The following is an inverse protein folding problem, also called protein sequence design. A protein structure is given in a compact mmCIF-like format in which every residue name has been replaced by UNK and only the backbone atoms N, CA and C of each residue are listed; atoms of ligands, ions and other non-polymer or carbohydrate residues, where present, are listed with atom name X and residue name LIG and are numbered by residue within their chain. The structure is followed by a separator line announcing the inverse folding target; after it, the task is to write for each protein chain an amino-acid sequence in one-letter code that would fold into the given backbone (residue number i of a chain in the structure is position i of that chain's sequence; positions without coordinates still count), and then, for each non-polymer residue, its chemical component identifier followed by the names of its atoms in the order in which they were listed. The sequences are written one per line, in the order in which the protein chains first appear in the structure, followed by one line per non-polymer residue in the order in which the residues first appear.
data_IF_502709465953
#
_entry.id   IF_502709465953
#
_cell.length_a   1.000
_cell.length_b   1.000
_cell.length_c   1.000
_cell.angle_alpha   90.00
_cell.angle_beta   90.00
_cell.angle_gamma   90.00
#
_symmetry.space_group_name_H-M   'P 1'
#
loop_
_entity.id
_entity.type
_entity.pdbx_description
1 polymer ?
#
# COMPACT_ATOMS: atom_id res chain seq x y z
N UNK A 1 -12.88 18.74 9.02
CA UNK A 1 -12.19 17.63 9.47
C UNK A 1 -12.80 17.07 10.58
N UNK A 2 -12.49 15.58 10.93
CA UNK A 2 -13.05 15.07 12.16
C UNK A 2 -11.76 14.59 13.10
N UNK A 3 -12.07 14.51 14.12
CA UNK A 3 -10.57 14.20 15.28
C UNK A 3 -9.99 12.89 15.11
N UNK A 4 -11.16 12.18 14.54
CA UNK A 4 -10.36 10.68 14.27
C UNK A 4 -9.42 11.11 12.76
N UNK A 5 -10.26 11.40 11.72
CA UNK A 5 -9.10 11.68 10.69
C UNK A 5 -8.20 12.22 10.69
N UNK A 6 -7.79 13.17 11.61
CA UNK A 6 -6.46 13.91 12.33
C UNK A 6 -5.75 12.55 12.37
N UNK A 7 -6.17 12.02 13.76
CA UNK A 7 -5.65 11.20 14.55
C UNK A 7 -5.20 10.07 13.36
N UNK A 8 -5.70 9.15 12.43
CA UNK A 8 -5.77 8.95 11.38
C UNK A 8 -4.44 9.52 10.61
N UNK A 9 -4.29 10.21 9.99
CA UNK A 9 -3.39 10.96 9.37
C UNK A 9 -2.15 10.72 10.31
N UNK A 10 -2.50 11.67 11.28
CA UNK A 10 -0.83 11.57 12.23
C UNK A 10 -0.34 10.47 12.57
N UNK A 11 -1.26 9.41 13.12
CA UNK A 11 -0.92 7.83 13.44
C UNK A 11 -0.67 7.55 11.90
N UNK A 12 -0.59 7.73 10.67
CA UNK A 12 0.21 7.30 9.35
C UNK A 12 1.81 8.14 9.53
N UNK A 13 1.91 9.41 9.68
CA UNK A 13 3.02 10.55 9.75
C UNK A 13 4.06 9.71 10.92
N UNK A 14 3.29 9.38 11.83
CA UNK A 14 4.16 8.40 13.09
C UNK A 14 4.87 7.11 12.76
N UNK A 15 3.90 6.54 11.64
CA UNK A 15 4.85 4.78 11.07
C UNK A 15 5.74 4.93 9.60
N UNK A 16 5.35 5.76 9.16
CA UNK A 16 6.04 6.07 7.97
C UNK A 16 7.81 5.56 8.28
N UNK A 17 8.64 6.86 9.21
CA UNK A 17 9.50 6.53 9.71
C UNK A 17 9.81 4.88 10.39
N UNK A 18 8.96 4.72 11.07
CA UNK A 18 9.23 3.38 11.98
C UNK A 18 9.35 2.41 10.53
N UNK A 19 8.45 2.52 9.37
CA UNK A 19 8.49 1.39 8.14
C UNK A 19 10.26 1.98 7.35
N UNK A 20 10.57 3.10 7.30
CA UNK A 20 11.56 3.85 6.94
C UNK A 20 12.71 2.63 7.46
N UNK A 21 12.82 2.63 8.71
CA UNK A 21 13.77 1.62 9.40
C UNK A 21 13.41 0.31 9.18
N UNK A 22 12.18 -0.35 9.08
CA UNK A 22 12.46 -1.34 8.55
C UNK A 22 12.87 -2.17 7.30
N UNK A 23 13.04 -1.20 6.34
CA UNK A 23 13.35 -1.56 5.24
C UNK A 23 14.86 -1.37 4.70
N UNK A 24 15.42 -0.39 6.02
CA UNK A 24 16.97 -0.51 5.82
C UNK A 24 17.74 -0.84 6.87
N UNK A 25 17.47 -2.77 6.53
CA UNK A 25 17.84 -3.95 7.11
C UNK A 25 19.71 -3.74 7.66
N UNK A 26 20.60 -3.28 6.46
CA UNK A 26 21.58 -3.37 6.18
C UNK A 26 22.33 -2.12 7.04
N UNK A 27 21.50 -1.00 7.91
CA UNK A 27 21.79 0.02 8.54
C UNK A 27 21.39 -0.69 10.39
N UNK A 28 20.16 -1.68 10.41
CA UNK A 28 20.16 -2.38 11.47
C UNK A 28 21.27 -3.62 12.09
N UNK A 29 21.84 -4.07 10.69
CA UNK A 29 22.45 -4.89 11.06
C UNK A 29 23.97 -4.29 11.67
N UNK A 30 24.18 -3.05 11.19
CA UNK A 30 25.43 -2.23 11.65
C UNK A 30 25.40 -1.62 12.80
N UNK A 31 24.10 -1.54 13.18
CA UNK A 31 24.21 -1.29 14.82
C UNK A 31 24.13 -1.90 15.55
N UNK A 32 22.87 -2.85 15.45
CA UNK A 32 22.99 -4.19 16.35
C UNK A 32 23.34 -5.46 16.53
N UNK A 33 24.26 -5.56 15.29
CA UNK A 33 24.67 -6.98 15.08
C UNK A 33 23.44 -7.57 14.08
N UNK A 34 24.01 -8.62 13.04
CA UNK A 34 23.19 -9.48 12.00
C UNK A 34 21.88 -10.43 12.95
N UNK A 35 22.20 -10.54 13.69
CA UNK A 35 21.06 -11.47 14.60
C UNK A 35 19.96 -10.40 15.56
N UNK A 36 20.62 -9.34 16.14
CA UNK A 36 19.43 -8.58 16.76
C UNK A 36 18.98 -7.86 15.52
N UNK A 37 19.76 -7.08 14.48
CA UNK A 37 19.32 -6.50 13.65
C UNK A 37 18.28 -7.09 13.29
N UNK A 38 18.11 -8.44 12.70
CA UNK A 38 17.34 -9.26 12.38
C UNK A 38 16.01 -8.86 12.84
N UNK A 39 15.99 -9.23 14.09
CA UNK A 39 14.92 -9.34 15.05
C UNK A 39 13.97 -7.90 15.24
N UNK A 40 15.06 -6.89 15.62
CA UNK A 40 14.67 -5.70 15.92
C UNK A 40 14.14 -4.82 14.01
N UNK A 41 14.58 -5.92 13.01
CA UNK A 41 13.66 -5.22 11.80
C UNK A 41 12.22 -5.84 11.36
N UNK A 42 12.71 -7.24 11.49
CA UNK A 42 11.19 -7.78 11.85
C UNK A 42 10.10 -7.58 12.33
N UNK A 43 10.23 -6.79 14.06
CA UNK A 43 9.66 -6.03 15.17
C UNK A 43 9.78 -4.75 14.24
N UNK A 44 10.21 -4.19 13.80
CA UNK A 44 9.50 -2.73 12.93
C UNK A 44 8.51 -2.59 12.04
N UNK A 45 9.27 -3.82 11.01
CA UNK A 45 8.56 -4.48 9.79
C UNK A 45 6.73 -4.64 10.38
N UNK A 46 6.82 -6.12 11.47
CA UNK A 46 5.24 -6.10 11.86
C UNK A 46 4.48 -4.86 12.72
N UNK A 47 5.18 -4.03 13.12
CA UNK A 47 4.56 -2.79 14.17
C UNK A 47 3.90 -1.89 13.12
N UNK A 48 4.81 -1.86 12.05
CA UNK A 48 4.64 -0.50 10.44
C UNK A 48 3.75 -0.73 9.79
N UNK A 49 3.59 -2.28 9.28
CA UNK A 49 2.76 -2.96 8.37
C UNK A 49 1.51 -2.82 9.32
N UNK A 50 0.49 -3.41 10.64
CA UNK A 50 0.06 -3.43 11.07
C UNK A 50 -0.40 -1.75 11.32
N UNK A 51 0.08 -1.17 11.68
CA UNK A 51 0.19 0.50 12.17
C UNK A 51 -0.49 1.53 11.04
N UNK A 52 0.20 1.00 9.84
CA UNK A 52 -0.29 1.84 8.23
C UNK A 52 -2.10 0.94 7.79
N UNK A 53 -2.55 -0.95 8.19
CA UNK A 53 -3.50 -0.69 7.92
C UNK A 53 -4.53 -0.11 9.01
N UNK A 54 -3.77 -0.75 10.13
CA UNK A 54 -5.22 0.38 11.17
C UNK A 54 -5.33 1.99 11.19
N UNK A 55 -4.29 3.02 10.63
CA UNK A 55 -4.59 3.96 10.34
C UNK A 55 -5.22 4.50 9.41
N UNK A 56 -4.84 3.82 7.80
CA UNK A 56 -5.79 3.98 6.45
C UNK A 56 -7.22 3.47 6.85
N UNK A 57 -7.27 2.34 7.38
CA UNK A 57 -8.74 1.64 8.15
C UNK A 57 -8.95 2.99 8.57
N UNK A 58 -9.10 3.65 10.06
CA UNK A 58 -9.19 4.55 10.32
C UNK A 58 -9.57 6.28 9.08
N UNK A 59 -8.76 6.22 8.52
CA UNK A 59 -9.00 7.05 7.39
C UNK A 59 -10.18 7.02 6.43
N UNK A 60 -10.56 5.66 5.88
CA UNK A 60 -11.76 5.17 5.15
C UNK A 60 -12.76 5.81 6.03
N UNK A 61 -13.03 5.06 7.15
CA UNK A 61 -14.54 5.39 7.79
C UNK A 61 -14.64 6.49 8.74
N UNK A 62 -13.65 7.31 8.91
CA UNK A 62 -13.84 8.10 9.87
C UNK A 62 -14.59 9.21 9.17
N UNK A 63 -15.17 9.88 10.45
CA UNK A 63 -16.36 10.85 9.88
C UNK A 63 -16.18 12.04 8.99
N UNK A 64 -16.50 12.27 7.52
CA UNK A 64 -15.71 13.11 6.61
C UNK A 64 -17.09 13.72 5.64
N UNK A 65 -16.22 14.33 4.93
CA UNK A 65 -17.66 15.24 3.87
C UNK A 65 -17.28 14.14 2.74
N UNK A 66 -18.13 13.22 2.10
CA UNK A 66 -18.64 12.29 1.11
C UNK A 66 -18.86 13.69 -0.19
N UNK A 67 -18.02 13.00 -1.21
CA UNK A 67 -18.05 13.72 -2.44
C UNK A 67 -19.04 12.71 -3.19
N UNK A 68 -19.76 14.01 -4.61
CA UNK A 68 -20.72 12.83 -5.20
C UNK A 68 -19.74 13.20 -6.72
N UNK A 69 -19.17 12.05 -7.50
CA UNK A 69 -19.29 11.53 -8.73
C UNK A 69 -20.56 12.11 -9.68
N UNK A 70 -21.40 13.55 -10.30
CA UNK A 70 -22.11 13.57 -11.61
C UNK A 70 -21.86 13.79 -12.37
N UNK A 71 -22.61 12.65 -13.18
CA UNK A 71 -21.88 12.29 -14.43
C UNK A 71 -23.63 13.28 -15.38
N UNK A 72 -22.93 13.97 -15.72
CA UNK A 72 -24.35 14.81 -17.08
C UNK A 72 -25.16 15.75 -16.17
N UNK A 73 -25.26 15.75 -14.58
CA UNK A 73 -26.57 16.35 -14.43
C UNK A 73 -27.83 15.19 -14.12
N UNK A 74 -27.22 13.82 -14.16
CA UNK A 74 -27.98 12.87 -13.40
C UNK A 74 -27.56 12.83 -12.47
N UNK A 75 -29.16 12.98 -11.50
CA UNK A 75 -28.90 12.21 -9.99
C UNK A 75 -28.58 10.76 -9.85
N UNK A 76 -27.09 10.63 -8.88
CA UNK A 76 -27.03 9.54 -8.88
C UNK A 76 -27.89 8.09 -7.89
N UNK A 77 -27.60 7.36 -8.57
CA UNK A 77 -28.25 6.27 -8.08
C UNK A 77 -27.44 5.44 -7.05
N UNK A 78 -28.35 4.89 -5.92
CA UNK A 78 -27.71 4.44 -5.11
C UNK A 78 -27.51 2.93 -4.95
N UNK A 79 -27.07 1.87 -4.28
CA UNK A 79 -27.12 0.84 -3.90
C UNK A 79 -26.97 1.13 -2.40
N UNK A 80 -27.75 0.35 -1.56
CA UNK A 80 -28.10 0.32 -0.27
C UNK A 80 -27.15 -1.39 0.27
N UNK A 81 -26.69 -1.38 0.53
CA UNK A 81 -25.77 -3.04 1.60
C UNK A 81 -26.09 -3.09 3.20
N UNK A 82 -26.42 -3.56 3.48
CA UNK A 82 -26.39 -3.96 4.83
C UNK A 82 -25.33 -5.05 5.50
N UNK A 83 -24.76 -4.59 5.98
CA UNK A 83 -23.88 -5.48 7.04
C UNK A 83 -24.06 -5.90 8.79
N UNK A 84 -24.93 -6.64 9.13
CA UNK A 84 -24.80 -6.67 10.43
C UNK A 84 -25.54 -5.50 10.57
N UNK A 85 -25.27 -4.64 11.65
CA UNK A 85 -26.00 -3.16 11.75
C UNK A 85 -25.79 -2.38 10.90
N UNK A 86 -24.73 -2.23 10.51
CA UNK A 86 -24.45 -1.24 9.52
C UNK A 86 -24.74 -1.37 8.19
N UNK A 87 -25.42 -0.08 8.23
CA UNK A 87 -25.89 0.35 6.80
C UNK A 87 -25.06 1.47 5.62
N UNK A 88 -24.66 1.12 4.65
CA UNK A 88 -23.93 1.83 3.53
C UNK A 88 -25.14 2.23 2.27
N UNK A 89 -24.52 3.23 2.14
CA UNK A 89 -25.78 3.87 1.14
C UNK A 89 -24.45 4.43 0.10
N UNK A 90 -24.31 3.37 -1.46
CA UNK A 90 -23.27 3.94 -1.60
C UNK A 90 -23.39 4.11 -3.36
N UNK A 91 -22.98 5.41 -4.08
CA UNK A 91 -23.67 5.98 -4.98
C UNK A 91 -22.70 4.53 -6.12
N UNK A 92 -24.06 4.39 -6.75
CA UNK A 92 -23.53 3.42 -8.15
C UNK A 92 -22.19 2.97 -8.44
N UNK A 93 -21.98 5.03 -9.17
CA UNK A 93 -20.82 4.84 -9.88
C UNK A 93 -19.43 4.91 -8.85
N UNK A 94 -19.53 5.27 -7.47
CA UNK A 94 -18.62 4.89 -6.41
C UNK A 94 -18.51 3.36 -6.46
N UNK A 95 -19.27 2.43 -6.35
CA UNK A 95 -18.91 1.07 -6.54
C UNK A 95 -18.36 0.73 -8.05
N UNK A 96 -18.65 0.88 -8.91
CA UNK A 96 -17.93 0.87 -9.71
C UNK A 96 -16.37 1.05 -10.04
N UNK A 97 -16.65 2.15 -9.35
CA UNK A 97 -14.56 2.86 -9.46
C UNK A 97 -14.19 2.39 -8.86
N UNK A 98 -14.65 2.23 -7.31
CA UNK A 98 -14.35 0.96 -5.61
C UNK A 98 -13.92 -0.42 -6.47
N UNK A 99 -14.52 -1.13 -7.38
CA UNK A 99 -14.34 -2.32 -7.94
C UNK A 99 -13.07 -2.71 -8.70
N UNK A 100 -13.32 -1.46 -9.92
CA UNK A 100 -11.83 -1.39 -11.21
C UNK A 100 -10.67 -1.02 -10.18
N UNK A 101 -10.64 -0.49 -8.84
CA UNK A 101 -9.22 -0.30 -8.19
C UNK A 101 -9.05 -1.53 -7.06
N UNK A 102 -10.34 -1.68 -6.12
CA UNK A 102 -9.81 -2.89 -4.82
C UNK A 102 -9.47 -3.89 -5.59
N UNK A 103 -10.06 -4.60 -6.64
CA UNK A 103 -10.02 -6.21 -7.13
C UNK A 103 -9.15 -6.30 -7.63
N UNK A 104 -8.26 -5.19 -9.03
CA UNK A 104 -6.68 -5.27 -8.82
C UNK A 104 -6.06 -4.98 -7.74
N UNK A 105 -5.87 -4.34 -6.96
CA UNK A 105 -5.47 -3.96 -5.61
C UNK A 105 -5.12 -5.02 -5.32
N UNK A 106 -6.37 -5.53 -4.59
CA UNK A 106 -6.47 -6.93 -3.87
C UNK A 106 -5.66 -8.04 -4.25
N UNK A 107 -6.14 -8.42 -5.65
CA UNK A 107 -5.02 -9.50 -6.31
C UNK A 107 -3.37 -9.12 -6.36
N UNK A 108 -2.62 -7.85 -6.69
CA UNK A 108 -1.63 -7.78 -6.57
C UNK A 108 -0.94 -7.44 -4.86
N UNK A 109 -1.99 -7.02 -4.17
CA UNK A 109 -1.16 -7.39 -2.99
C UNK A 109 -1.17 -8.92 -2.43
N UNK A 110 -2.58 -9.61 -2.62
CA UNK A 110 -1.87 -11.24 -2.26
C UNK A 110 -1.31 -12.10 -3.39
N UNK A 111 -1.14 -11.71 -4.58
CA UNK A 111 -0.36 -12.48 -5.56
C UNK A 111 1.76 -11.92 -4.99
N UNK A 112 1.73 -10.71 -4.74
CA UNK A 112 2.86 -10.29 -4.22
C UNK A 112 3.36 -10.35 -3.01
N UNK A 113 2.54 -10.52 -2.48
CA UNK A 113 2.98 -11.46 -0.53
C UNK A 113 3.35 -12.76 -0.73
N UNK A 114 2.25 -13.76 -1.88
CA UNK A 114 2.28 -15.32 -1.92
C UNK A 114 3.60 -15.62 -2.47
N UNK A 115 3.63 -15.25 -3.50
CA UNK A 115 5.14 -15.17 -4.06
C UNK A 115 6.27 -14.79 -3.39
N UNK A 116 6.22 -13.56 -2.95
CA UNK A 116 7.51 -13.23 -2.10
C UNK A 116 7.57 -14.13 -0.85
N UNK A 117 6.66 -14.70 -0.69
CA UNK A 117 6.44 -15.12 1.35
C UNK A 117 6.25 -14.47 2.09
N UNK A 118 5.15 -14.45 2.78
CA UNK A 118 4.66 -13.86 4.30
C UNK A 118 6.04 -13.17 4.86
N UNK A 119 7.11 -13.91 5.18
CA UNK A 119 8.40 -13.87 5.65
C UNK A 119 8.87 -12.73 5.47
N UNK A 120 9.38 -12.78 4.09
CA UNK A 120 9.83 -11.71 3.47
C UNK A 120 9.06 -10.31 3.30
N UNK A 121 7.71 -10.40 3.40
CA UNK A 121 6.67 -9.33 2.99
C UNK A 121 6.99 -8.66 4.70
N UNK A 122 6.81 -9.00 5.74
CA UNK A 122 7.02 -9.03 7.44
C UNK A 122 8.40 -8.31 7.35
N UNK A 123 9.23 -8.68 6.89
CA UNK A 123 10.63 -8.64 7.55
C UNK A 123 11.35 -7.42 6.35
N UNK A 124 10.73 -7.61 5.45
CA UNK A 124 11.62 -6.84 4.47
C UNK A 124 13.26 -7.01 3.96
N UNK A 125 13.03 -8.36 4.41
CA UNK A 125 14.80 -9.31 3.82
C UNK A 125 14.18 -10.44 2.74
N UNK A 126 14.51 -10.42 1.62
CA UNK A 126 14.46 -10.93 0.61
C UNK A 126 16.04 -12.14 0.80
N UNK A 127 15.61 -13.09 0.55
CA UNK A 127 16.24 -14.30 0.49
C UNK A 127 16.69 -13.95 -0.90
N UNK A 128 16.49 -14.23 -2.10
CA UNK A 128 16.71 -13.91 -3.64
C UNK A 128 16.32 -12.67 -3.97
N UNK A 129 16.43 -12.17 -5.93
CA UNK A 129 16.07 -12.11 -6.35
C UNK A 129 14.59 -12.54 -6.90
N UNK A 130 13.29 -12.40 -6.74
CA UNK A 130 12.45 -12.48 -7.41
C UNK A 130 11.71 -11.73 -8.50
N UNK A 131 11.76 -12.32 -9.51
CA UNK A 131 11.08 -11.82 -11.19
C UNK A 131 10.32 -12.70 -12.11
N UNK A 132 9.50 -13.55 -11.63
CA UNK A 132 8.23 -14.40 -12.06
C UNK A 132 7.37 -13.94 -11.52
N UNK A 133 6.24 -14.22 -11.97
CA UNK A 133 4.87 -14.12 -12.06
C UNK A 133 4.54 -12.53 -11.67
N UNK A 134 4.04 -12.17 -10.96
CA UNK A 134 3.57 -10.90 -10.94
C UNK A 134 4.95 -9.56 -10.78
N UNK A 135 6.08 -9.90 -10.18
CA UNK A 135 7.24 -9.46 -10.29
C UNK A 135 8.09 -9.47 -11.66
N UNK A 136 7.21 -10.29 -12.54
CA UNK A 136 7.53 -10.22 -13.68
C UNK A 136 7.23 -8.74 -14.72
N UNK A 137 6.31 -8.39 -14.28
CA UNK A 137 5.47 -7.32 -14.92
C UNK A 137 5.68 -5.52 -13.94
N UNK A 138 5.77 -5.59 -12.51
CA UNK A 138 6.28 -4.86 -11.81
C UNK A 138 6.90 -5.48 -10.45
N UNK A 139 8.11 -4.35 -10.32
CA UNK A 139 8.63 -5.01 -8.95
C UNK A 139 8.07 -4.91 -7.80
N UNK A 140 7.23 -3.85 -7.73
CA UNK A 140 6.67 -3.65 -6.28
C UNK A 140 5.03 -3.80 -6.64
N UNK A 141 4.76 -5.04 -6.80
CA UNK A 141 3.20 -5.40 -6.80
C UNK A 141 2.44 -4.83 -5.43
N UNK A 142 2.78 -5.48 -4.18
CA UNK A 142 2.18 -5.18 -2.76
C UNK A 142 2.01 -3.58 -2.58
N UNK A 143 2.77 -2.68 -3.18
CA UNK A 143 2.84 -1.75 -3.26
C UNK A 143 1.54 -0.80 -4.06
N UNK A 144 1.97 -1.22 -5.44
CA UNK A 144 1.32 -1.17 -6.09
C UNK A 144 -0.38 -1.50 -5.60
N UNK A 145 -0.86 -2.99 -5.00
CA UNK A 145 -1.67 -3.19 -4.27
C UNK A 145 -2.35 -2.46 -3.60
N UNK A 146 -1.66 -2.45 -2.57
CA UNK A 146 -1.67 -0.89 -1.52
C UNK A 146 -2.51 0.50 -1.56
N UNK A 147 -1.67 0.82 -3.00
CA UNK A 147 -1.96 2.17 -3.83
C UNK A 147 -3.45 1.90 -4.44
N UNK A 148 -4.12 1.13 -5.26
CA UNK A 148 -5.22 0.83 -5.26
C UNK A 148 -6.18 0.41 -4.75
N UNK A 149 -5.53 -0.50 -4.08
CA UNK A 149 -6.75 -0.66 -2.43
C UNK A 149 -7.25 0.30 -1.95
N UNK A 150 -6.10 1.22 -1.54
CA UNK A 150 -6.41 2.86 -0.78
C UNK A 150 -7.88 3.40 -1.65
N UNK A 151 -7.55 3.56 -3.02
CA UNK A 151 -8.24 4.53 -4.09
C UNK A 151 -9.55 4.02 -4.00
N UNK A 152 -9.80 2.16 -4.31
CA UNK A 152 -11.11 1.60 -3.80
C UNK A 152 -11.83 1.92 -3.35
N UNK A 153 -11.13 1.90 -1.96
CA UNK A 153 -11.44 1.71 -0.40
C UNK A 153 -11.96 3.65 -0.25
N UNK A 154 -11.44 4.68 -0.79
CA UNK A 154 -11.79 5.58 -0.66
C UNK A 154 -12.95 5.80 -1.79
N UNK A 155 -12.99 5.71 -2.50
CA UNK A 155 -14.60 5.25 -3.56
C UNK A 155 -16.08 4.66 -2.64
N UNK A 156 -15.61 3.34 -2.37
CA UNK A 156 -16.24 3.07 -1.47
C UNK A 156 -17.13 2.93 -0.30
N UNK A 157 -16.15 4.14 0.54
CA UNK A 157 -16.59 5.21 1.51
C UNK A 157 -17.01 6.36 1.44
N UNK A 158 -17.37 7.17 -0.02
CA UNK A 158 -17.28 8.29 -1.00
C UNK A 158 -16.04 9.33 0.27
N UNK A 159 -15.11 8.60 0.91
CA UNK A 159 -14.56 9.58 1.38
C UNK A 159 -13.88 10.60 0.77
N UNK A 160 -14.29 11.81 0.89
CA UNK A 160 -13.43 12.72 -0.16
C UNK A 160 -12.05 13.37 0.59
N UNK A 161 -11.84 13.43 2.07
CA UNK A 161 -10.53 14.02 2.51
C UNK A 161 -9.59 12.29 2.02
N UNK A 162 -9.91 11.32 2.36
CA UNK A 162 -9.03 10.33 1.56
C UNK A 162 -8.57 9.97 0.51
N UNK A 163 -9.21 10.58 -0.26
CA UNK A 163 -8.95 10.69 -1.65
C UNK A 163 -7.89 11.64 -2.11
N UNK A 164 -7.94 12.98 -0.79
CA UNK A 164 -7.41 14.08 -1.45
C UNK A 164 -5.82 13.50 -0.67
N UNK A 165 -5.70 12.62 -0.08
CA UNK A 165 -4.53 12.30 1.09
C UNK A 165 -3.96 11.18 0.01
N UNK A 166 -4.63 10.83 -1.15
CA UNK A 166 -3.96 9.61 -2.04
C UNK A 166 -2.61 9.74 -2.91
N UNK A 167 -2.32 11.23 -3.11
CA UNK A 167 -0.85 11.51 -4.05
C UNK A 167 0.40 11.67 -2.57
N UNK A 168 -0.06 11.76 -1.56
CA UNK A 168 0.92 11.84 -0.23
C UNK A 168 1.33 10.21 -0.23
N UNK A 169 -0.07 8.91 0.08
CA UNK A 169 0.09 7.57 0.15
C UNK A 169 1.06 7.26 -1.16
N UNK A 170 0.95 7.90 -2.23
CA UNK A 170 1.52 7.35 -3.42
C UNK A 170 3.29 7.57 -3.03
N UNK A 171 3.75 8.71 -2.56
CA UNK A 171 4.70 9.51 -2.69
C UNK A 171 5.70 8.78 -1.45
N UNK A 172 4.86 8.72 -0.17
CA UNK A 172 5.15 7.72 0.95
C UNK A 172 5.66 6.18 0.22
N UNK A 173 4.26 5.36 -0.11
CA UNK A 173 4.77 3.98 -1.50
C UNK A 173 6.00 3.98 -1.95
N UNK A 174 6.32 5.25 -2.62
CA UNK A 174 7.53 5.36 -4.05
C UNK A 174 8.79 5.68 -3.40
N UNK A 175 8.85 5.96 -1.94
CA UNK A 175 10.13 6.47 -1.61
C UNK A 175 10.55 5.03 -0.50
N UNK A 176 9.41 4.23 -0.04
CA UNK A 176 9.57 2.77 0.23
C UNK A 176 10.26 2.27 -0.63
N UNK A 177 9.57 2.05 -1.38
CA UNK A 177 9.92 0.86 -2.74
C UNK A 177 11.37 1.29 -3.20
N UNK A 178 11.72 2.83 -3.16
CA UNK A 178 13.12 3.45 -3.37
C UNK A 178 14.21 2.80 -2.26
N UNK A 179 13.78 3.21 -1.37
CA UNK A 179 15.07 2.88 0.03
C UNK A 179 14.85 0.65 -0.47
N UNK A 180 13.74 0.15 -0.41
CA UNK A 180 13.88 -1.41 -0.21
C UNK A 180 14.96 -1.83 -1.38
N UNK A 181 14.86 -0.97 -2.78
CA UNK A 181 16.00 -1.17 -3.97
C UNK A 181 17.16 -1.26 -3.63
N UNK A 182 17.19 0.01 -2.70
CA UNK A 182 18.84 0.36 -2.39
C UNK A 182 19.17 -0.99 -1.59
N UNK A 183 18.54 -1.44 -0.64
CA UNK A 183 19.06 -2.32 0.15
C UNK A 183 19.31 -3.70 -0.76
N UNK A 184 18.39 -3.91 -1.54
CA UNK A 184 17.82 -4.92 -2.68
C UNK A 184 19.22 -4.72 -3.77
N UNK A 185 19.96 -3.85 -4.08
CA UNK A 185 21.17 -3.60 -5.06
C UNK A 185 22.26 -3.79 -3.96
N UNK A 186 22.55 -3.60 -2.56
CA UNK A 186 23.15 -3.99 -2.01
C UNK A 186 23.89 -5.27 -1.66
N UNK A 187 22.76 -6.02 -1.52
CA UNK A 187 22.39 -7.31 -1.15
C UNK A 187 22.26 -8.15 -2.62
N UNK A 188 22.16 -7.94 -3.36
CA UNK A 188 22.25 -8.76 -4.51
C UNK A 188 22.86 -8.00 -5.78
N UNK A 189 23.64 -6.96 -5.82
CA UNK A 189 24.55 -6.31 -6.77
C UNK A 189 23.59 -6.48 -7.98
N UNK A 190 24.67 -6.86 -9.38
CA UNK A 190 24.81 -6.66 -10.87
C UNK A 190 23.31 -8.09 -10.91
N UNK A 191 23.11 -8.63 -10.43
CA UNK A 191 21.64 -9.82 -10.50
C UNK A 191 19.87 -8.93 -10.32
N UNK A 192 20.58 -7.66 -8.62
CA UNK A 192 18.86 -6.88 -9.05
C UNK A 192 19.11 -6.08 -10.20
N UNK A 193 20.24 -4.99 -10.46
CA UNK A 193 20.54 -4.20 -11.53
C UNK A 193 19.43 -4.70 -12.86
N UNK A 194 20.20 -5.94 -13.48
CA UNK A 194 19.95 -6.65 -14.64
C UNK A 194 18.05 -6.85 -14.57
N UNK A 195 17.34 -7.10 -13.30
CA UNK A 195 15.97 -7.01 -13.01
C UNK A 195 15.43 -5.63 -13.05
N UNK A 196 16.01 -4.78 -12.74
CA UNK A 196 15.49 -3.42 -12.56
C UNK A 196 15.38 -2.35 -14.11
N UNK A 197 16.65 -2.97 -15.12
CA UNK A 197 16.41 -2.74 -15.85
C UNK A 197 15.18 -3.05 -17.20
N UNK A 198 14.45 -4.10 -16.92
CA UNK A 198 13.87 -5.08 -17.54
C UNK A 198 12.42 -4.72 -17.20
N UNK A 199 11.81 -4.71 -15.88
CA UNK A 199 10.80 -4.57 -15.18
C UNK A 199 10.65 -2.82 -14.57
N UNK A 200 9.45 -2.60 -14.59
CA UNK A 200 9.37 -1.06 -13.85
C UNK A 200 9.07 -1.29 -12.58
N UNK A 201 9.17 -0.01 -11.70
CA UNK A 201 8.95 -0.14 -10.07
C UNK A 201 7.45 -0.54 -10.34
N UNK A 202 6.72 0.41 -10.50
CA UNK A 202 5.12 0.73 -10.15
C UNK A 202 4.31 0.53 -11.06
N UNK A 203 4.48 1.10 -12.10
CA UNK A 203 3.61 1.40 -13.24
C UNK A 203 3.98 0.16 -14.25
N UNK A 204 3.12 -0.48 -14.86
CA UNK A 204 3.50 -1.71 -15.92
C UNK A 204 3.87 -1.01 -16.81
N UNK A 205 4.97 -1.47 -17.85
CA UNK A 205 5.37 -0.99 -19.06
C UNK A 205 3.80 -1.23 -20.02
N UNK A 206 3.57 -0.48 -20.74
CA UNK A 206 2.11 -1.06 -21.98
C UNK A 206 3.06 -1.45 -22.97
N UNK A 207 3.35 -2.72 -23.45
CA UNK A 207 3.77 -2.93 -24.14
C UNK A 207 2.72 -2.36 -25.76
N UNK A 208 3.08 -1.27 -26.36
CA UNK A 208 3.17 -0.83 -27.43
C UNK A 208 3.12 -2.28 -28.27
#
# INVERSE_FOLDING_TARGET
MSFWFLLSVLGILIVVPIHFLSVEHSRLDARFGKEKGFKVGAALGMISGWGFFLFLFGLWISPQETFLVQVWGIPPVYFMLAFGFLWLSIPILHLVLSIGFLLPGAYLGIKGVTEMGLKVAETHRAERVISTGVYSRVRHPQYLGAILAHIGASFLFSAYYSLLVTPLVIVINWILCWKEERELVKEFGNGYLKYRETVPMLFPKIRT
#
